data_IF_688938982897
#
_entry.id   IF_688938982897
#
_cell.length_a   1.000
_cell.length_b   1.000
_cell.length_c   1.000
_cell.angle_alpha   90.00
_cell.angle_beta   90.00
_cell.angle_gamma   90.00
#
_symmetry.space_group_name_H-M   'P 1'
#
loop_
_entity.id
_entity.type
_entity.pdbx_description
1 polymer ?
#
# COMPACT_ATOMS: atom_id res chain seq x y z
N UNK A 1 44.60 46.87 40.51
CA UNK A 1 44.65 48.16 41.98
C UNK A 1 44.60 47.42 42.70
N UNK A 2 46.05 47.38 43.61
CA UNK A 2 46.03 46.96 44.77
C UNK A 2 45.78 47.82 45.88
N UNK A 3 45.63 48.25 47.50
CA UNK A 3 46.84 47.09 48.01
C UNK A 3 45.95 46.45 49.04
N UNK A 4 46.45 46.38 50.36
CA UNK A 4 47.92 46.63 51.13
C UNK A 4 47.43 46.36 52.82
N UNK A 5 48.07 45.68 53.57
CA UNK A 5 49.01 45.94 54.19
C UNK A 5 48.09 45.94 56.01
N UNK A 6 49.02 45.30 56.45
CA UNK A 6 50.00 45.00 57.61
C UNK A 6 49.61 44.75 59.06
N UNK A 7 50.42 44.26 59.95
CA UNK A 7 51.21 44.22 60.83
C UNK A 7 50.98 43.88 61.81
N UNK A 8 52.01 43.08 62.09
CA UNK A 8 53.07 42.71 63.54
C UNK A 8 52.35 43.32 64.81
N UNK A 9 53.39 43.11 66.16
CA UNK A 9 54.34 42.77 66.10
C UNK A 9 54.05 42.31 68.02
N UNK A 10 55.12 41.40 68.29
CA UNK A 10 55.66 41.25 69.59
C UNK A 10 55.90 41.83 70.87
N UNK A 11 55.60 41.13 71.91
CA UNK A 11 57.18 40.51 72.42
C UNK A 11 57.40 40.30 74.37
N UNK A 12 58.12 39.53 74.64
CA UNK A 12 58.60 39.56 76.10
C UNK A 12 58.52 39.37 76.65
N UNK A 13 58.78 38.71 78.10
CA UNK A 13 59.82 37.76 78.58
C UNK A 13 59.76 37.13 79.89
N UNK A 14 60.49 36.51 80.27
CA UNK A 14 61.31 36.28 81.68
C UNK A 14 60.92 35.88 82.68
N UNK A 15 60.83 35.35 83.64
CA UNK A 15 62.23 35.18 84.16
C UNK A 15 62.09 33.87 85.34
N UNK A 16 62.14 32.83 85.41
CA UNK A 16 62.79 31.84 86.82
C UNK A 16 62.87 32.53 88.25
N UNK A 17 62.99 31.74 89.30
CA UNK A 17 63.41 30.34 89.26
C UNK A 17 62.71 29.76 90.53
N UNK A 18 62.45 28.61 91.03
CA UNK A 18 62.83 27.76 92.34
C UNK A 18 61.86 26.61 92.77
N UNK A 19 62.87 25.68 92.85
CA UNK A 19 62.55 24.72 93.85
C UNK A 19 61.05 24.16 94.37
N UNK A 20 61.03 22.83 94.37
CA UNK A 20 61.01 21.58 95.05
C UNK A 20 60.25 20.42 94.77
N UNK A 21 61.69 19.52 94.89
CA UNK A 21 61.25 18.12 93.99
C UNK A 21 60.54 17.23 94.82
N UNK A 22 59.87 17.30 95.71
CA UNK A 22 58.92 16.81 96.90
C UNK A 22 57.19 16.65 96.18
N UNK A 23 56.73 17.30 95.14
CA UNK A 23 55.74 17.09 95.12
C UNK A 23 55.19 16.88 93.25
N UNK A 24 56.23 16.17 92.86
CA UNK A 24 56.59 15.87 91.59
C UNK A 24 55.89 14.38 91.39
N UNK A 25 56.74 13.45 92.23
CA UNK A 25 56.42 12.11 92.43
C UNK A 25 54.96 11.67 93.12
N UNK A 26 54.06 12.87 93.58
CA UNK A 26 52.56 12.61 93.72
C UNK A 26 52.08 13.07 92.46
N UNK A 27 51.95 13.69 91.84
CA UNK A 27 51.05 13.88 90.71
C UNK A 27 51.34 13.53 89.56
N UNK A 28 52.54 12.62 89.61
CA UNK A 28 52.60 11.82 88.26
C UNK A 28 51.73 10.48 88.72
N UNK A 29 52.03 9.63 89.91
CA UNK A 29 51.10 8.59 90.15
C UNK A 29 49.57 9.00 89.94
N UNK A 30 49.50 10.08 90.49
CA UNK A 30 47.53 10.90 90.14
C UNK A 30 47.48 10.74 88.76
N UNK A 31 48.52 11.36 88.07
CA UNK A 31 48.38 11.35 86.89
C UNK A 31 48.28 10.29 86.00
N UNK A 32 49.05 9.00 86.66
CA UNK A 32 48.83 7.78 85.92
C UNK A 32 47.57 7.07 85.88
N UNK A 33 46.99 7.36 87.20
CA UNK A 33 45.62 7.36 87.83
C UNK A 33 44.72 7.25 86.53
N UNK A 34 44.71 8.44 86.91
CA UNK A 34 43.97 9.07 85.59
C UNK A 34 43.67 8.54 84.48
N UNK A 35 44.57 8.85 83.87
CA UNK A 35 45.40 8.05 82.23
C UNK A 35 44.79 6.87 82.38
N UNK A 36 45.36 5.74 83.52
CA UNK A 36 44.47 4.52 83.41
C UNK A 36 43.10 4.56 83.38
N UNK A 37 42.74 5.04 84.68
CA UNK A 37 40.93 5.53 84.03
C UNK A 37 40.53 5.72 83.37
N UNK A 38 41.19 6.76 82.36
CA UNK A 38 40.33 7.22 81.44
C UNK A 38 40.91 6.71 80.20
N UNK A 39 41.85 5.85 80.07
CA UNK A 39 42.42 5.01 78.76
C UNK A 39 41.75 3.55 78.95
N UNK A 40 42.11 3.03 79.81
CA UNK A 40 41.42 1.79 80.03
C UNK A 40 40.11 1.38 79.22
N UNK A 41 38.83 2.08 80.03
CA UNK A 41 37.03 1.56 79.43
C UNK A 41 37.17 2.25 78.09
N UNK A 42 38.43 3.24 77.41
CA UNK A 42 38.45 3.49 76.14
C UNK A 42 38.74 2.35 74.80
N UNK A 43 39.67 1.66 75.06
CA UNK A 43 40.15 0.37 74.60
C UNK A 43 39.16 -0.49 74.95
N UNK A 44 38.79 -0.99 75.97
CA UNK A 44 37.70 -1.90 76.08
C UNK A 44 36.63 -1.82 75.58
N UNK A 45 35.61 -0.74 75.69
CA UNK A 45 34.86 -0.48 74.19
C UNK A 45 35.72 -0.24 73.25
N UNK A 46 36.85 0.17 72.73
CA UNK A 46 36.81 -0.38 71.40
C UNK A 46 37.21 -1.50 70.38
N UNK A 47 37.33 -2.88 71.73
CA UNK A 47 37.42 -4.03 71.03
C UNK A 47 35.71 -4.54 71.41
N UNK A 48 35.27 -4.23 72.11
CA UNK A 48 33.77 -4.63 71.79
C UNK A 48 33.16 -4.22 70.83
N UNK A 49 33.33 -3.17 70.34
CA UNK A 49 33.17 -2.18 69.36
C UNK A 49 33.71 -2.61 67.69
N UNK A 50 34.51 -3.42 67.55
CA UNK A 50 35.55 -4.30 66.60
C UNK A 50 34.71 -5.67 66.96
N UNK A 51 34.47 -6.74 67.54
CA UNK A 51 33.65 -7.86 68.05
C UNK A 51 32.23 -7.18 67.75
N UNK A 52 31.28 -6.69 67.73
CA UNK A 52 30.05 -5.87 67.75
C UNK A 52 30.07 -6.15 65.59
N UNK A 53 30.94 -5.24 65.61
CA UNK A 53 31.31 -5.22 63.79
C UNK A 53 31.51 -6.48 63.19
N UNK A 54 32.43 -7.16 64.14
CA UNK A 54 32.77 -8.86 63.48
C UNK A 54 31.63 -9.35 63.81
N UNK A 55 31.09 -9.67 64.55
CA UNK A 55 29.95 -10.35 64.69
C UNK A 55 28.38 -9.74 64.14
N UNK A 56 28.09 -8.56 63.05
CA UNK A 56 27.29 -8.48 61.99
C UNK A 56 27.22 -9.72 61.44
N UNK A 57 26.73 -10.56 61.75
CA UNK A 57 26.12 -11.67 60.24
C UNK A 57 25.68 -10.90 59.44
N UNK A 58 26.52 -11.01 58.48
CA UNK A 58 26.22 -10.60 57.02
C UNK A 58 25.06 -11.18 56.78
N UNK A 59 23.91 -10.28 57.08
CA UNK A 59 22.65 -10.38 56.41
C UNK A 59 22.75 -10.02 55.24
N UNK A 60 22.58 -11.30 54.20
CA UNK A 60 22.79 -11.48 52.80
C UNK A 60 21.70 -10.40 52.50
N UNK A 61 21.47 -9.73 51.15
CA UNK A 61 20.71 -9.29 50.57
C UNK A 61 19.60 -9.80 50.53
N UNK A 62 18.26 -9.76 51.03
CA UNK A 62 17.25 -10.15 50.24
C UNK A 62 16.41 -10.23 49.39
N UNK A 63 16.81 -10.85 47.93
CA UNK A 63 15.76 -10.78 46.61
C UNK A 63 14.83 -11.79 46.51
N UNK A 64 13.45 -11.17 45.63
CA UNK A 64 12.60 -11.64 44.64
C UNK A 64 13.02 -12.04 43.13
N UNK A 65 12.96 -13.15 43.31
CA UNK A 65 13.63 -13.55 41.89
C UNK A 65 12.04 -13.69 41.14
N UNK A 66 12.45 -13.39 39.57
CA UNK A 66 11.14 -13.53 38.62
C UNK A 66 12.00 -14.43 37.49
N UNK A 67 10.95 -15.70 36.41
CA UNK A 67 11.53 -15.75 35.79
C UNK A 67 11.66 -15.20 34.49
N UNK A 68 11.82 -14.94 33.48
CA UNK A 68 11.51 -14.68 31.67
C UNK A 68 10.42 -15.60 31.75
N UNK A 69 9.64 -14.77 30.72
CA UNK A 69 8.88 -15.69 30.01
C UNK A 69 8.85 -15.80 28.60
N UNK A 70 8.59 -16.42 28.10
CA UNK A 70 8.71 -16.64 26.26
C UNK A 70 8.06 -15.36 25.47
N UNK A 71 8.17 -14.58 24.62
CA UNK A 71 7.08 -13.74 24.35
C UNK A 71 6.20 -14.38 23.19
N UNK A 72 5.20 -14.01 22.92
CA UNK A 72 4.02 -14.35 21.84
C UNK A 72 4.88 -14.30 20.69
N UNK A 73 4.72 -16.11 20.22
CA UNK A 73 5.46 -16.25 18.41
C UNK A 73 4.57 -15.08 17.61
N UNK A 74 3.92 -14.67 17.78
CA UNK A 74 3.10 -13.78 17.24
C UNK A 74 2.47 -12.02 18.18
N UNK A 75 2.66 -11.25 17.15
CA UNK A 75 2.22 -9.49 17.35
C UNK A 75 1.36 -9.22 16.69
N UNK A 76 0.10 -8.93 17.38
CA UNK A 76 -0.40 -7.84 16.30
C UNK A 76 0.23 -6.38 16.05
N UNK A 77 -0.25 -6.19 14.87
CA UNK A 77 0.34 -4.67 14.10
C UNK A 77 -1.07 -4.33 13.78
N UNK A 78 -1.72 -3.62 14.53
CA UNK A 78 -2.63 -2.24 13.93
C UNK A 78 -2.56 -0.96 13.25
N UNK A 79 -2.60 -1.01 12.35
CA UNK A 79 -2.23 0.04 10.79
C UNK A 79 -3.61 0.80 10.68
N UNK A 80 -3.71 2.09 10.77
CA UNK A 80 -4.80 2.83 9.47
C UNK A 80 -4.79 2.28 8.37
N UNK A 81 -6.02 2.31 7.41
CA UNK A 81 -6.19 1.83 6.57
C UNK A 81 -7.47 2.43 5.40
N UNK A 82 -7.25 3.22 3.95
CA UNK A 82 -8.45 3.74 3.96
C UNK A 82 -9.12 2.62 2.78
N UNK A 83 -10.32 2.78 3.22
CA UNK A 83 -11.64 1.69 2.44
C UNK A 83 -11.88 2.20 0.94
N UNK A 84 -11.80 1.66 -0.11
CA UNK A 84 -11.90 1.70 -1.42
C UNK A 84 -12.40 1.14 -2.22
N UNK A 85 -13.41 0.88 -3.27
CA UNK A 85 -14.10 0.38 -3.72
C UNK A 85 -13.35 -0.59 -4.64
N UNK A 86 -13.32 -2.03 -5.08
CA UNK A 86 -12.97 -2.68 -6.29
C UNK A 86 -12.35 -2.35 -7.50
N UNK A 87 -13.39 -1.51 -7.76
CA UNK A 87 -13.53 -0.61 -8.92
C UNK A 87 -14.06 0.30 -9.25
N UNK A 88 -13.13 1.78 -9.31
CA UNK A 88 -14.42 2.39 -10.12
C UNK A 88 -14.34 3.58 -11.01
N UNK A 89 -15.18 4.00 -11.69
CA UNK A 89 -15.61 4.63 -13.33
C UNK A 89 -16.07 5.72 -12.74
N UNK A 90 -15.35 6.78 -13.65
CA UNK A 90 -16.68 8.26 -14.24
C UNK A 90 -16.92 7.67 -15.47
N UNK A 91 -18.58 7.68 -16.02
CA UNK A 91 -19.16 7.35 -17.33
C UNK A 91 -19.29 8.60 -17.47
N UNK A 92 -18.81 8.98 -19.33
CA UNK A 92 -19.07 10.02 -19.43
C UNK A 92 -19.45 10.24 -20.79
N UNK A 93 -20.49 11.16 -21.44
CA UNK A 93 -21.01 11.16 -22.92
C UNK A 93 -20.18 10.91 -24.28
N UNK A 94 -20.40 9.85 -24.69
CA UNK A 94 -19.60 9.72 -25.87
C UNK A 94 -19.44 10.20 -27.67
N UNK A 95 -21.12 10.95 -27.53
CA UNK A 95 -21.62 11.72 -28.46
C UNK A 95 -22.10 12.61 -27.48
N UNK A 96 -22.26 14.11 -28.72
CA UNK A 96 -23.11 15.53 -28.48
C UNK A 96 -24.52 15.41 -28.52
N UNK A 97 -25.21 15.33 -27.94
CA UNK A 97 -26.84 15.95 -28.06
C UNK A 97 -27.50 16.30 -26.38
N UNK A 98 -28.74 15.67 -26.35
CA UNK A 98 -29.28 16.00 -24.97
C UNK A 98 -29.76 14.83 -23.93
N UNK A 99 -29.50 14.86 -22.72
CA UNK A 99 -30.21 13.97 -22.34
C UNK A 99 -31.78 14.16 -22.25
N UNK A 100 -32.50 12.65 -23.03
CA UNK A 100 -33.88 12.35 -22.46
C UNK A 100 -34.05 12.12 -21.84
N UNK A 101 -33.66 11.17 -21.44
CA UNK A 101 -33.90 10.08 -20.48
C UNK A 101 -32.76 9.58 -19.42
N UNK A 102 -33.28 9.66 -18.19
CA UNK A 102 -32.61 8.93 -17.08
C UNK A 102 -33.09 7.97 -16.56
N UNK A 103 -32.53 7.04 -16.05
CA UNK A 103 -32.94 5.53 -15.62
C UNK A 103 -32.44 5.01 -14.48
N UNK A 104 -31.42 6.04 -13.80
CA UNK A 104 -30.82 5.28 -12.52
C UNK A 104 -30.71 6.63 -12.01
N UNK A 105 -30.38 6.59 -10.52
CA UNK A 105 -30.29 7.35 -9.46
C UNK A 105 -28.90 7.32 -8.45
N UNK A 106 -28.44 8.20 -8.05
CA UNK A 106 -27.18 7.95 -6.53
C UNK A 106 -27.67 6.94 -5.82
N UNK A 107 -26.82 5.82 -5.39
CA UNK A 107 -27.47 4.63 -4.79
C UNK A 107 -28.20 3.12 -5.61
N UNK A 108 -28.71 3.81 -6.73
CA UNK A 108 -28.63 2.91 -7.23
C UNK A 108 -27.58 1.77 -7.59
N UNK A 109 -27.99 0.18 -7.39
CA UNK A 109 -27.44 -0.70 -8.26
C UNK A 109 -27.70 -1.18 -9.63
N UNK A 110 -26.32 -0.87 -10.29
CA UNK A 110 -26.52 -1.63 -11.43
C UNK A 110 -25.59 -2.37 -12.17
N UNK A 111 -26.31 -3.36 -13.41
CA UNK A 111 -25.60 -4.25 -13.77
C UNK A 111 -24.50 -3.97 -14.68
N UNK A 112 -23.67 -4.73 -15.23
CA UNK A 112 -22.76 -4.02 -16.80
C UNK A 112 -23.61 -4.56 -17.44
N UNK A 113 -23.47 -3.50 -18.38
CA UNK A 113 -24.27 -3.17 -19.48
C UNK A 113 -25.57 -2.55 -19.51
N UNK A 114 -25.99 -2.39 -18.05
CA UNK A 114 -27.39 -1.90 -17.93
C UNK A 114 -27.39 -0.20 -18.53
N UNK A 115 -28.80 -0.31 -18.92
CA UNK A 115 -28.77 1.55 -19.69
C UNK A 115 -28.74 2.37 -18.33
N UNK A 116 -28.27 3.39 -18.35
CA UNK A 116 -28.06 4.77 -17.28
C UNK A 116 -28.58 6.25 -18.21
N UNK A 117 -28.92 6.13 -19.15
CA UNK A 117 -29.30 7.33 -19.68
C UNK A 117 -29.51 7.20 -21.21
N UNK A 118 -30.62 7.82 -21.90
CA UNK A 118 -30.55 7.75 -23.13
C UNK A 118 -29.77 9.39 -23.38
N UNK A 119 -28.70 9.57 -24.48
CA UNK A 119 -29.02 10.37 -25.39
C UNK A 119 -29.52 10.83 -26.51
N UNK A 120 -30.02 11.95 -26.90
CA UNK A 120 -31.09 12.35 -28.21
C UNK A 120 -30.30 13.10 -29.23
N UNK A 121 -29.68 12.43 -30.29
CA UNK A 121 -28.81 12.91 -31.09
C UNK A 121 -29.62 12.88 -32.88
N UNK A 122 -30.25 13.63 -32.94
CA UNK A 122 -31.08 13.74 -34.09
C UNK A 122 -30.11 14.21 -35.31
N UNK A 123 -28.89 15.00 -35.06
CA UNK A 123 -28.25 14.96 -36.22
C UNK A 123 -27.69 13.93 -36.87
N UNK A 124 -27.24 12.67 -35.55
CA UNK A 124 -26.74 11.05 -36.10
C UNK A 124 -27.40 10.80 -36.84
N UNK A 125 -29.35 10.72 -36.57
CA UNK A 125 -30.23 9.92 -37.11
C UNK A 125 -30.54 10.48 -38.68
N UNK A 126 -30.23 11.62 -38.87
CA UNK A 126 -30.26 12.10 -40.13
C UNK A 126 -28.80 12.43 -40.95
N UNK A 127 -27.79 12.27 -40.31
CA UNK A 127 -27.09 11.65 -41.43
C UNK A 127 -26.53 9.90 -41.08
N UNK A 128 -27.24 8.97 -41.00
CA UNK A 128 -27.56 7.46 -40.83
C UNK A 128 -28.11 7.58 -42.32
N UNK A 129 -29.24 8.25 -41.67
CA UNK A 129 -30.70 8.00 -43.31
C UNK A 129 -30.25 8.14 -44.68
N UNK A 130 -29.18 9.81 -44.68
CA UNK A 130 -28.69 10.02 -46.03
C UNK A 130 -27.38 8.86 -46.15
N UNK A 131 -26.53 8.35 -45.15
CA UNK A 131 -25.74 7.37 -45.53
C UNK A 131 -26.49 6.08 -46.29
N UNK A 132 -27.82 5.37 -45.54
CA UNK A 132 -28.40 4.37 -46.49
C UNK A 132 -28.77 4.75 -47.55
N UNK A 133 -29.44 6.30 -47.80
CA UNK A 133 -29.83 6.81 -49.19
C UNK A 133 -28.52 6.30 -49.90
N UNK A 134 -26.98 6.93 -49.68
CA UNK A 134 -26.27 6.49 -50.39
C UNK A 134 -25.70 4.94 -50.91
N UNK A 135 -26.07 4.21 -49.82
CA UNK A 135 -25.69 2.76 -50.19
C UNK A 135 -26.55 2.02 -51.31
N UNK A 136 -27.65 3.06 -51.03
CA UNK A 136 -28.94 2.70 -51.97
C UNK A 136 -28.46 2.81 -53.66
N UNK A 137 -28.29 4.15 -53.81
CA UNK A 137 -27.62 4.83 -54.77
C UNK A 137 -26.45 3.66 -55.51
N UNK A 138 -25.11 3.23 -54.34
CA UNK A 138 -24.15 3.07 -55.22
C UNK A 138 -24.53 1.42 -55.08
N UNK A 139 -24.89 0.93 -54.53
CA UNK A 139 -25.88 -0.67 -55.70
C UNK A 139 -26.92 -0.40 -56.19
N UNK A 140 -27.37 0.34 -56.90
CA UNK A 140 -27.51 0.83 -58.19
C UNK A 140 -27.00 1.21 -59.09
N UNK A 141 -25.71 1.52 -59.11
CA UNK A 141 -24.70 2.28 -59.72
C UNK A 141 -23.82 0.42 -60.25
N UNK A 142 -24.14 -0.23 -59.18
CA UNK A 142 -23.40 -1.68 -59.22
C UNK A 142 -24.14 -2.85 -60.96
N UNK A 143 -25.66 -2.54 -60.61
CA UNK A 143 -26.49 -2.56 -61.17
C UNK A 143 -26.22 -2.24 -62.79
N UNK A 144 -26.16 -0.82 -62.72
CA UNK A 144 -25.87 -0.39 -64.23
C UNK A 144 -24.84 -0.75 -64.55
N UNK A 145 -23.61 -0.59 -64.04
CA UNK A 145 -22.66 -1.35 -64.58
C UNK A 145 -22.67 -2.99 -64.66
N UNK A 146 -23.23 -3.83 -63.99
CA UNK A 146 -23.53 -5.16 -64.50
C UNK A 146 -24.46 -5.05 -66.22
N UNK A 147 -25.28 -4.34 -66.22
CA UNK A 147 -26.10 -4.63 -67.15
C UNK A 147 -25.18 -3.96 -68.60
N UNK A 148 -24.03 -2.96 -68.10
CA UNK A 148 -23.27 -2.70 -69.31
C UNK A 148 -22.38 -3.14 -69.65
N UNK A 149 -21.75 -4.43 -68.71
CA UNK A 149 -20.75 -5.50 -69.04
C UNK A 149 -21.47 -6.75 -69.88
N UNK A 150 -23.10 -7.16 -69.50
CA UNK A 150 -23.86 -7.44 -70.41
C UNK A 150 -24.27 -7.38 -72.10
N UNK A 151 -24.08 -5.69 -72.06
CA UNK A 151 -24.46 -5.53 -73.34
C UNK A 151 -23.15 -5.56 -73.89
N UNK A 152 -21.88 -5.24 -73.41
CA UNK A 152 -20.11 -5.13 -74.08
C UNK A 152 -20.15 -7.09 -74.15
N UNK A 153 -20.52 -7.90 -73.64
CA UNK A 153 -20.29 -9.33 -74.21
C UNK A 153 -21.24 -9.69 -75.31
N UNK A 154 -22.34 -9.11 -75.26
CA UNK A 154 -23.20 -9.34 -76.65
C UNK A 154 -22.68 -8.68 -77.92
N UNK A 155 -22.15 -7.57 -77.45
CA UNK A 155 -21.42 -6.96 -78.70
C UNK A 155 -20.11 -7.94 -78.90
N UNK A 156 -19.35 -8.21 -78.18
CA UNK A 156 -18.45 -9.24 -78.00
C UNK A 156 -18.92 -10.58 -78.90
N UNK A 157 -19.78 -11.36 -78.85
CA UNK A 157 -20.33 -12.56 -79.30
C UNK A 157 -20.43 -12.18 -80.99
N UNK A 158 -21.04 -10.80 -80.96
CA UNK A 158 -21.62 -10.73 -82.52
C UNK A 158 -20.43 -10.44 -83.21
N UNK A 159 -19.08 -10.07 -82.32
CA UNK A 159 -18.15 -9.57 -83.38
C UNK A 159 -17.35 -10.72 -83.75
N UNK A 160 -17.21 -11.96 -82.30
CA UNK A 160 -16.56 -13.27 -82.68
C UNK A 160 -17.56 -14.35 -83.56
N UNK A 161 -18.67 -13.84 -83.71
CA UNK A 161 -19.34 -14.89 -84.96
C UNK A 161 -19.19 -14.28 -86.18
N UNK A 162 -19.07 -12.85 -86.55
CA UNK A 162 -18.40 -12.46 -87.82
C UNK A 162 -17.04 -12.70 -88.13
N UNK A 163 -16.31 -12.28 -87.27
CA UNK A 163 -14.62 -12.87 -87.39
C UNK A 163 -14.73 -14.43 -87.57
N UNK A 164 -15.41 -15.45 -87.10
CA UNK A 164 -15.48 -16.72 -87.53
C UNK A 164 -15.82 -17.39 -88.49
N UNK A 165 -16.74 -16.16 -89.29
CA UNK A 165 -17.07 -16.12 -90.46
C UNK A 165 -16.35 -16.02 -91.75
N UNK A 166 -15.47 -14.85 -91.27
CA UNK A 166 -14.89 -14.47 -92.54
C UNK A 166 -13.44 -15.03 -92.64
N UNK A 167 -13.01 -15.07 -91.24
CA UNK A 167 -11.48 -16.24 -91.44
C UNK A 167 -11.65 -17.55 -92.47
N UNK A 168 -12.71 -18.16 -92.71
CA UNK A 168 -12.22 -19.40 -93.57
C UNK A 168 -12.19 -18.77 -94.72
N UNK A 169 -12.88 -17.38 -94.89
CA UNK A 169 -13.37 -17.30 -96.07
C UNK A 169 -11.95 -16.94 -97.16
N UNK A 170 -11.18 -16.47 -96.56
CA UNK A 170 -9.62 -16.25 -97.14
C UNK A 170 -9.20 -17.01 -97.51
N UNK A 171 -9.33 -18.58 -97.71
CA UNK A 171 -8.79 -19.66 -98.45
C UNK A 171 -9.53 -19.66 -99.68
N UNK A 172 -10.34 -19.55 -99.52
CA UNK A 172 -11.59 -19.41 -101.01
C UNK A 172 -11.08 -18.49 -102.00
N UNK A 173 -10.69 -16.98 -101.57
CA UNK A 173 -10.47 -15.97 -101.74
C UNK A 173 -11.85 -15.18 -102.04
N UNK A 174 -12.79 -15.53 -101.22
CA UNK A 174 -13.72 -14.68 -101.19
C UNK A 174 -14.22 -13.66 -100.37
N UNK A 175 -13.25 -12.92 -100.10
CA UNK A 175 -13.18 -12.13 -99.15
C UNK A 175 -11.86 -11.77 -99.72
N UNK A 176 -11.71 -10.28 -98.78
CA UNK A 176 -9.85 -9.19 -98.76
C UNK A 176 -9.21 -9.54 -97.54
N UNK A 177 -7.57 -9.81 -97.59
CA UNK A 177 -7.15 -9.64 -96.20
C UNK A 177 -7.37 -8.55 -95.28
N UNK A 178 -7.65 -7.46 -95.84
CA UNK A 178 -8.06 -6.45 -95.21
C UNK A 178 -8.89 -6.69 -94.47
N UNK A 179 -10.39 -6.96 -94.93
CA UNK A 179 -11.98 -7.59 -94.64
C UNK A 179 -11.49 -8.41 -93.48
N UNK A 180 -10.77 -9.47 -93.62
CA UNK A 180 -10.35 -10.38 -92.59
C UNK A 180 -9.64 -9.22 -91.37
N UNK A 181 -8.81 -8.48 -91.31
CA UNK A 181 -8.06 -7.89 -90.86
C UNK A 181 -8.87 -6.71 -90.10
N UNK A 182 -9.64 -6.58 -90.34
CA UNK A 182 -10.88 -5.33 -89.94
C UNK A 182 -11.49 -6.40 -89.03
N UNK A 183 -12.49 -7.18 -89.18
CA UNK A 183 -12.65 -8.20 -88.23
C UNK A 183 -12.15 -8.31 -87.24
N UNK A 184 -10.85 -8.99 -87.44
CA UNK A 184 -10.34 -9.42 -85.90
C UNK A 184 -9.58 -7.96 -85.00
N UNK A 185 -9.65 -6.76 -86.04
CA UNK A 185 -9.22 -5.44 -84.80
C UNK A 185 -10.85 -5.19 -84.30
N UNK A 186 -11.70 -5.55 -84.73
CA UNK A 186 -13.63 -5.16 -84.05
C UNK A 186 -13.32 -6.33 -83.11
N UNK A 187 -13.08 -7.65 -83.21
CA UNK A 187 -12.92 -8.41 -82.25
C UNK A 187 -12.13 -8.25 -81.14
N UNK A 188 -10.79 -8.17 -81.57
CA UNK A 188 -9.91 -7.26 -80.18
C UNK A 188 -10.80 -6.05 -79.41
N UNK A 189 -11.17 -5.20 -80.47
CA UNK A 189 -11.69 -3.95 -79.62
C UNK A 189 -13.17 -3.98 -78.70
N UNK A 190 -13.85 -5.21 -78.95
CA UNK A 190 -14.86 -5.44 -78.33
C UNK A 190 -14.42 -5.96 -76.99
N UNK A 191 -13.13 -7.43 -77.32
CA UNK A 191 -12.61 -7.99 -75.90
C UNK A 191 -12.25 -6.85 -75.40
N UNK A 192 -11.73 -5.90 -75.75
CA UNK A 192 -10.87 -4.34 -74.19
C UNK A 192 -12.50 -3.92 -73.76
N UNK A 193 -13.68 -3.75 -74.48
CA UNK A 193 -14.68 -3.23 -74.29
C UNK A 193 -15.18 -3.99 -72.92
N UNK A 194 -14.75 -4.82 -73.27
CA UNK A 194 -15.50 -5.90 -71.85
C UNK A 194 -14.64 -6.18 -70.80
N UNK A 195 -13.34 -5.93 -70.99
CA UNK A 195 -12.33 -5.80 -69.79
C UNK A 195 -12.64 -4.78 -69.16
N UNK A 196 -12.63 -3.41 -69.87
CA UNK A 196 -13.40 -1.96 -68.88
C UNK A 196 -14.33 -2.37 -68.29
N UNK A 197 -15.49 -2.81 -68.90
CA UNK A 197 -16.50 -2.66 -68.44
C UNK A 197 -16.58 -3.77 -67.15
N UNK A 198 -15.73 -5.09 -66.96
CA UNK A 198 -15.48 -5.54 -65.78
C UNK A 198 -14.96 -4.86 -64.72
N UNK A 199 -14.12 -3.85 -65.11
CA UNK A 199 -13.53 -3.37 -64.14
C UNK A 199 -14.37 -2.16 -63.82
N UNK A 200 -15.07 -1.87 -64.47
CA UNK A 200 -16.50 -0.70 -63.97
C UNK A 200 -16.85 -0.89 -62.82
N UNK A 201 -17.75 -2.53 -63.19
CA UNK A 201 -17.84 -3.16 -61.68
C UNK A 201 -17.16 -2.86 -60.50
N UNK A 202 -15.73 -3.92 -60.85
CA UNK A 202 -15.35 -3.35 -59.70
C UNK A 202 -14.91 -2.52 -58.91
N UNK A 203 -14.93 -0.99 -59.54
CA UNK A 203 -15.14 0.32 -59.11
C UNK A 203 -16.34 0.62 -58.15
N UNK A 204 -17.56 -0.15 -59.03
CA UNK A 204 -18.81 0.19 -58.41
C UNK A 204 -19.03 -0.33 -57.17
N UNK A 205 -18.50 -2.05 -57.15
CA UNK A 205 -18.49 -2.42 -55.90
C UNK A 205 -18.21 -1.79 -54.97
N UNK A 206 -16.20 -1.39 -55.00
CA UNK A 206 -15.59 -0.70 -54.08
C UNK A 206 -15.92 0.16 -53.46
N UNK A 207 -17.12 1.53 -54.18
CA UNK A 207 -18.04 2.21 -53.76
C UNK A 207 -18.98 2.03 -52.48
N UNK A 208 -19.43 0.89 -53.52
CA UNK A 208 -20.90 0.04 -52.49
C UNK A 208 -20.05 -0.04 -51.03
N UNK A 209 -18.55 -0.77 -51.08
CA UNK A 209 -18.42 -1.33 -50.06
C UNK A 209 -18.05 0.12 -49.12
N UNK A 210 -17.32 0.77 -49.84
CA UNK A 210 -17.03 1.98 -48.96
C UNK A 210 -18.48 3.21 -47.90
N UNK A 211 -19.24 3.04 -48.85
CA UNK A 211 -20.73 3.66 -48.54
C UNK A 211 -21.58 2.75 -47.34
N UNK A 212 -21.06 0.98 -47.24
CA UNK A 212 -21.52 0.25 -45.98
C UNK A 212 -20.88 0.59 -44.91
N UNK A 213 -19.45 0.76 -45.19
CA UNK A 213 -18.60 1.10 -44.05
C UNK A 213 -18.82 2.32 -43.29
N UNK A 214 -19.22 3.52 -44.40
CA UNK A 214 -20.02 4.66 -43.64
C UNK A 214 -21.10 4.35 -42.76
N UNK A 215 -22.06 3.62 -43.29
CA UNK A 215 -23.60 3.16 -42.44
C UNK A 215 -22.81 2.59 -41.30
N UNK A 216 -21.49 1.85 -41.42
CA UNK A 216 -20.96 0.95 -40.03
C UNK A 216 -21.31 1.86 -39.29
N UNK A 217 -20.21 3.00 -39.34
CA UNK A 217 -19.59 3.71 -38.46
C UNK A 217 -20.58 5.02 -37.57
N UNK A 218 -21.46 5.41 -38.57
CA UNK A 218 -22.61 6.50 -37.96
C UNK A 218 -23.57 5.44 -37.15
N UNK A 219 -23.78 4.03 -37.21
CA UNK A 219 -24.53 3.23 -36.67
C UNK A 219 -23.90 2.94 -35.25
N UNK A 220 -22.07 2.67 -35.00
CA UNK A 220 -21.43 2.86 -33.81
C UNK A 220 -21.69 3.97 -33.41
N UNK A 221 -21.64 5.36 -33.65
CA UNK A 221 -21.80 6.76 -33.50
C UNK A 221 -22.90 6.45 -32.29
N UNK A 222 -23.94 6.31 -33.26
CA UNK A 222 -25.96 6.05 -33.12
C UNK A 222 -25.92 5.18 -31.70
N UNK A 223 -25.02 4.08 -31.38
CA UNK A 223 -24.50 3.42 -30.51
C UNK A 223 -24.48 3.96 -28.83
N UNK A 224 -23.49 5.02 -29.20
CA UNK A 224 -23.38 5.93 -27.88
C UNK A 224 -24.49 6.87 -27.49
N UNK A 225 -25.46 6.90 -28.00
CA UNK A 225 -26.90 7.57 -27.20
C UNK A 225 -27.47 6.70 -26.29
N UNK A 226 -26.97 5.49 -25.91
CA UNK A 226 -27.09 4.91 -24.83
C UNK A 226 -26.07 4.56 -24.25
N UNK A 227 -25.48 5.33 -23.11
CA UNK A 227 -24.71 5.57 -22.03
C UNK A 227 -24.97 4.31 -20.55
N UNK A 228 -24.44 3.25 -20.80
CA UNK A 228 -24.70 2.22 -20.40
C UNK A 228 -23.18 2.38 -19.40
N UNK A 229 -23.70 1.17 -18.06
CA UNK A 229 -22.90 1.11 -17.19
C UNK A 229 -21.40 0.00 -17.40
N UNK A 230 -20.06 0.22 -17.14
CA UNK A 230 -18.98 -0.66 -17.90
C UNK A 230 -18.81 -1.82 -16.85
N UNK A 231 -19.46 -1.91 -15.59
CA UNK A 231 -19.49 -3.31 -14.75
C UNK A 231 -20.69 -3.17 -13.99
N UNK A 232 -20.84 -3.94 -13.04
CA UNK A 232 -21.73 -4.02 -11.82
C UNK A 232 -21.64 -3.44 -10.90
N UNK A 233 -22.14 -2.46 -10.13
CA UNK A 233 -21.82 -1.61 -9.19
C UNK A 233 -23.13 -0.65 -8.30
N UNK A 234 -22.37 0.39 -7.60
CA UNK A 234 -24.09 1.43 -7.26
C UNK A 234 -23.50 3.02 -7.93
N UNK A 235 -24.28 3.42 -8.45
CA UNK A 235 -24.26 5.02 -8.62
C UNK A 235 -23.86 6.10 -7.29
N UNK A 236 -22.17 6.07 -7.28
CA UNK A 236 -22.18 6.88 -6.27
C UNK A 236 -22.16 8.29 -6.51
N UNK A 237 -22.13 8.85 -7.63
CA UNK A 237 -21.95 10.49 -8.33
C UNK A 237 -23.81 10.59 -9.66
N UNK A 238 -23.81 11.17 -9.85
CA UNK A 238 -24.54 11.41 -10.68
C UNK A 238 -24.73 13.52 -10.75
N UNK A 239 -24.29 13.73 -11.99
CA UNK A 239 -23.82 14.67 -12.74
C UNK A 239 -24.46 15.62 -13.97
N UNK A 240 -25.82 14.30 -14.33
CA UNK A 240 -26.50 15.27 -14.75
C UNK A 240 -27.73 14.97 -14.92
N UNK A 241 -28.63 15.85 -15.17
CA UNK A 241 -30.44 15.72 -15.69
C UNK A 241 -31.35 15.79 -16.75
N UNK A 242 -32.38 15.31 -17.09
CA UNK A 242 -33.21 15.07 -17.89
C UNK A 242 -33.33 16.75 -18.89
N UNK A 243 -32.89 16.74 -20.37
CA UNK A 243 -32.62 18.05 -21.01
C UNK A 243 -31.34 18.75 -20.85
N UNK A 244 -30.33 18.06 -19.73
CA UNK A 244 -28.94 18.62 -20.62
C UNK A 244 -28.53 18.28 -21.50
N UNK A 245 -27.56 19.58 -21.85
CA UNK A 245 -26.54 19.30 -23.19
C UNK A 245 -25.15 18.69 -22.86
N UNK A 246 -25.06 17.28 -23.29
CA UNK A 246 -23.68 16.64 -23.05
C UNK A 246 -22.90 16.64 -24.31
N UNK A 247 -21.50 16.65 -23.59
CA UNK A 247 -20.34 16.65 -24.89
C UNK A 247 -19.52 15.29 -25.04
N UNK A 248 -19.19 14.83 -25.99
CA UNK A 248 -18.08 13.85 -26.33
C UNK A 248 -16.87 13.37 -25.29
N UNK A 249 -16.92 14.53 -24.75
CA UNK A 249 -15.39 14.34 -23.84
C UNK A 249 -14.33 14.95 -24.14
N UNK A 250 -14.34 15.42 -25.54
CA UNK A 250 -13.00 15.82 -25.82
C UNK A 250 -12.99 17.27 -25.79
N UNK A 251 -13.23 17.92 -24.89
CA UNK A 251 -13.27 19.42 -24.56
C UNK A 251 -12.39 19.77 -22.90
N UNK A 252 -11.74 20.25 -22.80
CA UNK A 252 -11.05 21.14 -21.50
C UNK A 252 -12.72 21.45 -20.24
N UNK A 253 -12.99 20.33 -19.45
CA UNK A 253 -13.90 20.55 -18.76
C UNK A 253 -14.99 19.41 -18.67
N UNK A 254 -15.10 18.17 -19.82
CA UNK A 254 -16.35 17.49 -19.70
C UNK A 254 -16.21 17.03 -18.40
N UNK A 255 -17.93 16.57 -18.11
CA UNK A 255 -18.14 16.45 -16.88
C UNK A 255 -18.73 15.22 -16.81
N UNK A 256 -18.58 14.18 -16.23
CA UNK A 256 -18.62 13.03 -15.96
C UNK A 256 -20.23 13.33 -15.62
N UNK A 257 -21.21 11.71 -16.37
CA UNK A 257 -22.66 11.98 -15.94
C UNK A 257 -22.94 10.97 -14.70
N UNK A 258 -21.87 10.29 -14.72
CA UNK A 258 -22.25 9.09 -13.62
C UNK A 258 -20.71 8.69 -13.33
N UNK A 259 -20.82 8.28 -11.41
CA UNK A 259 -20.09 7.81 -11.50
C UNK A 259 -20.40 6.71 -10.83
N UNK A 260 -19.61 5.31 -10.98
CA UNK A 260 -19.88 3.86 -10.70
C UNK A 260 -18.86 2.98 -9.51
N UNK A 261 -18.88 2.54 -8.79
CA UNK A 261 -18.08 2.24 -8.14
C UNK A 261 -18.93 0.76 -7.42
N UNK A 262 -17.30 -0.57 -7.45
CA UNK A 262 -17.91 -1.40 -7.23
C UNK A 262 -17.59 -1.67 -5.31
N UNK A 263 -18.77 -2.06 -4.45
CA UNK A 263 -18.92 -2.14 -3.22
C UNK A 263 -18.95 -3.33 -2.48
N UNK A 264 -18.90 -4.35 -3.31
CA UNK A 264 -19.12 -5.90 -3.22
C UNK A 264 -17.81 -6.29 -2.50
N UNK A 265 -16.89 -6.08 -2.58
CA UNK A 265 -15.56 -6.25 -2.41
C UNK A 265 -14.50 -5.13 -2.06
N UNK A 266 -14.32 -4.40 -1.11
CA UNK A 266 -13.56 -3.27 -1.21
C UNK A 266 -12.16 -3.40 -0.90
N UNK A 267 -11.18 -2.70 -1.17
CA UNK A 267 -9.83 -2.52 -0.77
C UNK A 267 -8.99 -1.81 -0.08
N UNK A 268 -8.56 -2.37 1.21
CA UNK A 268 -8.12 -1.18 2.33
C UNK A 268 -6.67 -1.24 1.36
N UNK A 269 -6.38 0.03 1.37
CA UNK A 269 -5.08 0.50 1.67
C UNK A 269 -4.01 0.87 2.65
N UNK A 270 -3.41 0.19 3.11
CA UNK A 270 -2.52 0.16 4.68
C UNK A 270 -1.25 0.89 4.09
N UNK A 271 -0.40 1.62 4.62
CA UNK A 271 0.57 1.86 4.25
C UNK A 271 1.09 1.25 5.83
N UNK A 272 1.98 -0.15 5.39
CA UNK A 272 2.82 -0.75 6.29
C UNK A 272 4.21 -0.24 6.30
N UNK A 273 5.09 0.17 7.60
CA UNK A 273 6.40 0.46 7.74
C UNK A 273 6.93 -0.21 7.29
N UNK A 274 8.49 0.39 7.26
CA UNK A 274 9.46 -0.02 6.73
C UNK A 274 9.53 -1.53 7.60
N UNK A 275 10.26 -1.06 8.95
CA UNK A 275 10.40 -2.51 9.93
C UNK A 275 9.14 -3.83 10.17
N UNK A 276 8.09 -3.60 9.57
CA UNK A 276 7.27 -4.73 9.21
C UNK A 276 6.71 -4.99 7.99
N UNK A 277 7.43 -4.24 6.66
CA UNK A 277 7.27 -4.58 5.77
C UNK A 277 7.31 -6.66 5.12
N UNK A 278 8.52 -6.70 5.31
CA UNK A 278 8.74 -8.39 5.10
C UNK A 278 8.17 -9.14 5.77
N UNK A 279 7.45 -8.65 6.87
CA UNK A 279 6.33 -9.82 7.79
C UNK A 279 5.37 -9.67 7.25
N UNK A 280 4.67 -9.30 6.26
CA UNK A 280 3.13 -9.03 5.89
C UNK A 280 3.40 -9.80 4.48
N UNK A 281 2.54 -10.81 3.96
CA UNK A 281 2.65 -11.78 3.00
C UNK A 281 1.22 -11.64 2.20
N UNK A 282 1.15 -12.12 1.08
CA UNK A 282 0.13 -12.12 0.18
C UNK A 282 -0.68 -13.10 0.34
N UNK A 283 -1.67 -13.26 0.82
CA UNK A 283 -2.53 -14.57 1.57
C UNK A 283 -2.82 -14.51 2.74
N UNK A 284 -1.80 -13.44 3.99
CA UNK A 284 -2.15 -13.51 4.87
C UNK A 284 -3.02 -13.17 5.24
N UNK A 285 -4.32 -13.62 6.64
CA UNK A 285 -5.19 -13.24 7.18
C UNK A 285 -5.36 -11.99 8.11
N UNK A 286 -6.20 -10.86 7.82
CA UNK A 286 -6.18 -9.63 8.66
C UNK A 286 -7.60 -9.60 8.85
N UNK A 287 -7.69 -8.27 10.32
CA UNK A 287 -8.73 -8.14 10.49
C UNK A 287 -9.09 -6.71 10.52
N UNK A 288 -10.10 -6.15 9.59
CA UNK A 288 -10.65 -4.85 9.53
C UNK A 288 -11.63 -4.43 10.52
N UNK A 289 -11.20 -3.27 10.56
CA UNK A 289 -12.50 -2.33 12.31
C UNK A 289 -12.59 -1.33 11.40
N UNK A 290 -13.81 -0.92 11.86
CA UNK A 290 -14.30 0.59 11.30
C UNK A 290 -14.94 1.53 12.90
N UNK A 291 -14.65 2.20 12.96
CA UNK A 291 -15.27 3.24 14.02
C UNK A 291 -16.58 2.93 14.55
N UNK A 292 -17.36 3.72 12.87
CA UNK A 292 -18.87 3.11 12.70
C UNK A 292 -19.91 2.71 13.15
N UNK A 293 -19.31 1.04 12.85
CA UNK A 293 -19.49 0.18 13.54
C UNK A 293 -18.79 -0.99 15.06
N UNK A 294 -18.95 0.06 15.83
CA UNK A 294 -18.16 -0.84 16.89
C UNK A 294 -18.36 -2.17 17.26
N UNK A 295 -17.76 -3.18 17.77
CA UNK A 295 -17.36 -4.56 17.91
C UNK A 295 -17.55 -5.08 16.99
N UNK A 296 -17.74 -4.89 15.75
CA UNK A 296 -18.06 -5.75 14.55
C UNK A 296 -16.32 -6.03 13.58
N UNK A 297 -15.61 -6.81 13.72
CA UNK A 297 -14.94 -7.48 12.94
C UNK A 297 -15.01 -7.90 11.66
N UNK A 298 -14.44 -7.47 10.57
CA UNK A 298 -14.35 -8.02 9.07
C UNK A 298 -13.45 -8.56 9.02
N UNK A 299 -12.68 -9.88 8.55
CA UNK A 299 -12.06 -10.72 8.03
C UNK A 299 -11.82 -10.36 6.46
N UNK A 300 -10.49 -9.93 6.22
CA UNK A 300 -9.76 -9.63 5.18
C UNK A 300 -8.68 -10.43 4.60
N UNK A 301 -8.10 -10.82 3.69
CA UNK A 301 -6.89 -10.67 3.44
C UNK A 301 -6.06 -10.23 2.79
N UNK A 302 -4.73 -10.22 2.60
CA UNK A 302 -3.60 -9.37 2.35
C UNK A 302 -3.61 -9.67 0.86
N UNK A 303 -3.82 -8.93 -0.13
CA UNK A 303 -3.96 -9.67 -1.74
C UNK A 303 -3.10 -9.33 -2.41
N UNK A 304 -2.16 -8.06 -1.76
CA UNK A 304 -0.53 -7.69 -2.65
C UNK A 304 0.13 -6.43 -1.98
N UNK A 305 1.19 -6.60 -1.81
CA UNK A 305 2.19 -5.44 -1.34
C UNK A 305 2.86 -4.73 -2.59
N UNK A 306 3.05 -3.60 -2.88
CA UNK A 306 3.86 -3.19 -4.18
C UNK A 306 5.18 -2.93 -3.94
N UNK A 307 6.08 -3.95 -3.30
CA UNK A 307 7.50 -4.44 -3.54
C UNK A 307 8.31 -3.35 -3.74
N UNK A 308 8.28 -2.38 -3.08
CA UNK A 308 9.28 -1.19 -2.97
C UNK A 308 8.53 -0.23 -1.95
N UNK A 309 9.42 0.36 -0.94
CA UNK A 309 9.19 1.32 -0.13
C UNK A 309 9.33 2.78 -0.48
N UNK A 310 8.59 3.53 0.00
CA UNK A 310 8.31 4.91 -0.63
C UNK A 310 9.50 5.70 0.78
N UNK A 311 9.97 6.69 -0.24
CA UNK A 311 11.45 6.67 0.37
C UNK A 311 10.57 7.83 1.13
N UNK A 312 9.99 8.97 1.41
CA UNK A 312 9.23 9.88 2.30
C UNK A 312 8.95 9.35 3.60
N UNK A 313 8.18 8.53 3.51
CA UNK A 313 6.93 8.17 4.09
C UNK A 313 7.55 7.05 4.87
N UNK A 314 8.43 6.26 4.43
CA UNK A 314 9.44 4.85 4.63
C UNK A 314 8.53 3.36 4.98
N UNK A 315 7.15 3.75 4.70
CA UNK A 315 6.17 2.61 4.41
C UNK A 315 6.15 2.57 2.71
N UNK A 316 5.59 0.65 2.81
CA UNK A 316 5.48 -0.01 1.98
C UNK A 316 3.89 0.06 1.49
N UNK A 317 2.84 0.20 0.40
CA UNK A 317 1.97 -0.04 0.29
C UNK A 317 1.55 -1.31 0.28
N UNK A 318 0.30 -1.63 0.61
CA UNK A 318 0.05 -3.07 1.12
C UNK A 318 -1.68 -2.59 0.69
N UNK A 319 -2.34 -3.52 0.02
CA UNK A 319 -3.70 -3.49 -0.08
C UNK A 319 -3.97 -5.45 0.60
N UNK A 320 -5.30 -4.82 1.46
CA UNK A 320 -6.04 -5.73 1.77
C UNK A 320 -7.55 -6.03 1.31
N UNK A 321 -8.23 -7.30 1.23
CA UNK A 321 -9.49 -7.09 0.33
C UNK A 321 -10.14 -7.63 1.74
N UNK A 322 -11.46 -7.13 1.66
CA UNK A 322 -12.64 -7.14 2.35
C UNK A 322 -14.07 -7.86 1.82
N UNK A 323 -14.39 -9.18 2.35
CA UNK A 323 -15.78 -9.35 1.85
C UNK A 323 -16.44 -8.18 2.15
N UNK A 324 -17.64 -7.38 1.44
CA UNK A 324 -18.75 -6.51 1.58
C UNK A 324 -19.86 -7.18 1.02
N UNK A 325 -20.63 -8.10 0.43
CA UNK A 325 -21.86 -8.84 0.07
C UNK A 325 -22.87 -8.24 0.86
N UNK A 326 -23.20 -7.80 2.08
CA UNK A 326 -23.88 -7.41 3.12
C UNK A 326 -23.82 -5.68 2.93
N UNK A 327 -23.32 -4.98 2.15
CA UNK A 327 -23.03 -3.49 2.15
C UNK A 327 -23.02 -3.01 3.26
N UNK A 328 -22.40 -3.11 4.53
CA UNK A 328 -22.39 -2.94 6.00
C UNK A 328 -20.87 -1.57 5.62
N UNK A 329 -20.58 -1.59 4.71
CA UNK A 329 -18.81 -1.07 4.71
C UNK A 329 -19.22 -0.41 3.51
N UNK A 330 -18.93 1.26 3.67
CA UNK A 330 -18.69 2.16 2.64
C UNK A 330 -17.60 2.40 1.95
N UNK A 331 -17.28 2.40 0.86
CA UNK A 331 -16.26 3.22 0.02
C UNK A 331 -15.82 4.56 0.83
N UNK A 332 -14.69 5.10 0.84
CA UNK A 332 -14.11 6.37 1.72
C UNK A 332 -14.12 6.29 3.67
N UNK A 333 -14.90 5.07 3.81
CA UNK A 333 -14.46 4.96 4.97
C UNK A 333 -12.94 4.98 5.27
N UNK A 334 -12.52 5.22 6.71
CA UNK A 334 -11.43 4.78 7.59
C UNK A 334 -11.94 3.63 8.31
N UNK A 335 -10.37 2.58 8.30
CA UNK A 335 -10.68 1.41 9.32
C UNK A 335 -8.98 1.34 9.83
N UNK A 336 -9.38 0.45 11.01
CA UNK A 336 -8.30 -0.02 11.78
C UNK A 336 -8.05 -1.75 10.98
N UNK A 337 -6.53 -1.56 10.27
CA UNK A 337 -6.34 -3.22 9.49
C UNK A 337 -5.26 -3.79 10.66
N UNK A 338 -5.89 -4.79 11.93
CA UNK A 338 -4.96 -5.92 12.55
C UNK A 338 -4.24 -6.83 11.58
N UNK A 339 -2.62 -6.99 11.76
CA UNK A 339 -1.94 -8.18 11.14
C UNK A 339 -1.59 -8.59 12.58
N UNK A 340 -1.49 -10.50 12.02
CA UNK A 340 -1.06 -11.22 12.99
C UNK A 340 0.38 -11.46 12.39
N UNK A 341 1.24 -10.75 13.09
CA UNK A 341 2.96 -10.69 12.36
C UNK A 341 3.60 -11.93 13.09
N UNK A 342 4.08 -12.25 12.45
CA UNK A 342 5.28 -13.53 12.91
C UNK A 342 6.28 -13.01 13.74
N UNK A 343 6.88 -13.03 15.04
CA UNK A 343 8.23 -12.79 15.76
C UNK A 343 9.65 -13.19 14.84
N UNK A 344 10.17 -12.49 14.38
CA UNK A 344 11.29 -13.47 13.73
C UNK A 344 12.27 -14.16 14.01
N UNK A 345 12.76 -13.51 15.79
CA UNK A 345 13.10 -14.13 17.29
C UNK A 345 12.79 -14.57 18.18
N UNK A 346 12.75 -15.55 18.41
CA UNK A 346 11.83 -15.64 20.21
C UNK A 346 12.64 -14.53 20.96
N UNK A 347 11.90 -13.69 21.32
CA UNK A 347 12.05 -12.63 22.63
C UNK A 347 11.53 -13.17 24.30
N UNK A 348 12.50 -12.41 25.09
CA UNK A 348 11.83 -12.99 26.94
C UNK A 348 11.52 -11.41 27.35
N UNK A 349 10.11 -11.76 27.66
CA UNK A 349 9.53 -11.06 28.54
C UNK A 349 9.85 -10.68 29.95
N UNK A 350 9.75 -9.77 30.31
CA UNK A 350 10.43 -9.31 31.91
C UNK A 350 9.43 -8.72 32.46
N UNK A 351 9.28 -8.57 33.89
CA UNK A 351 8.88 -7.70 34.35
C UNK A 351 9.43 -5.92 34.16
N UNK A 352 8.89 -4.50 33.90
CA UNK A 352 9.44 -3.53 33.81
C UNK A 352 10.48 -3.11 35.39
N UNK A 353 10.35 -3.65 36.37
CA UNK A 353 10.58 -3.61 37.45
C UNK A 353 11.54 -4.21 37.40
N UNK A 354 12.27 -5.53 36.97
CA UNK A 354 13.69 -6.73 36.71
C UNK A 354 14.45 -5.58 35.97
N UNK A 355 14.06 -4.26 35.17
CA UNK A 355 15.51 -3.21 34.60
C UNK A 355 15.68 -2.51 35.56
N UNK A 356 17.09 -2.47 35.22
CA UNK A 356 18.01 -1.33 35.52
C UNK A 356 18.35 -0.67 34.49
N UNK A 357 18.45 0.31 34.43
CA UNK A 357 18.96 1.47 33.85
C UNK A 357 19.87 2.99 34.30
N UNK A 358 21.49 2.98 34.19
CA UNK A 358 21.97 3.81 34.79
C UNK A 358 23.14 3.53 33.74
N UNK A 359 24.18 4.79 34.54
CA UNK A 359 25.10 5.27 33.91
C UNK A 359 26.11 4.54 32.53
N UNK A 360 25.88 3.11 33.01
CA UNK A 360 26.69 1.68 32.08
C UNK A 360 25.52 0.95 31.35
N UNK A 361 24.40 1.88 31.07
CA UNK A 361 23.48 1.35 29.98
C UNK A 361 22.24 0.58 30.43
N UNK A 362 21.56 0.11 30.19
CA UNK A 362 20.25 -1.06 30.08
C UNK A 362 21.27 -2.37 30.69
N UNK A 363 20.80 -3.41 31.95
CA UNK A 363 21.17 -4.35 32.02
C UNK A 363 19.43 -5.24 33.16
N UNK A 364 20.06 -6.12 33.29
CA UNK A 364 19.43 -7.02 34.47
C UNK A 364 20.28 -7.69 35.32
N UNK A 365 19.78 -7.82 36.73
CA UNK A 365 20.12 -8.53 37.53
C UNK A 365 20.09 -9.72 37.91
N UNK A 366 21.04 -10.97 37.12
CA UNK A 366 20.62 -12.28 37.50
C UNK A 366 21.09 -13.08 38.54
N UNK A 367 20.63 -14.00 39.11
CA UNK A 367 20.97 -14.58 40.32
C UNK A 367 21.28 -16.25 39.78
N UNK A 368 22.77 -16.50 40.17
CA UNK A 368 23.24 -17.99 39.58
C UNK A 368 22.59 -19.05 40.53
N UNK A 369 22.95 -20.18 40.35
CA UNK A 369 22.82 -21.42 41.14
C UNK A 369 23.22 -21.35 42.56
N UNK A 370 24.47 -20.82 42.78
CA UNK A 370 25.58 -20.71 44.21
C UNK A 370 24.62 -19.46 44.81
N UNK A 371 23.41 -18.88 44.09
CA UNK A 371 22.85 -17.66 44.66
C UNK A 371 24.08 -16.25 44.69
N UNK A 372 24.68 -16.34 43.57
CA UNK A 372 25.73 -14.73 43.21
C UNK A 372 24.67 -14.27 42.28
N UNK A 373 24.92 -12.57 42.23
CA UNK A 373 24.34 -11.92 41.55
C UNK A 373 25.67 -11.32 40.58
N UNK A 374 24.89 -11.26 39.15
CA UNK A 374 25.71 -10.77 38.32
C UNK A 374 24.68 -9.92 37.35
N UNK A 375 25.40 -8.51 36.57
CA UNK A 375 24.99 -7.70 35.85
C UNK A 375 24.82 -8.15 34.65
N UNK A 376 23.72 -8.33 33.66
CA UNK A 376 24.15 -8.91 32.02
C UNK A 376 23.31 -7.77 31.23
N UNK A 377 24.13 -7.32 30.34
CA UNK A 377 23.81 -6.07 29.94
C UNK A 377 22.75 -6.45 28.84
N UNK A 378 21.96 -5.73 28.59
CA UNK A 378 20.29 -6.33 27.76
C UNK A 378 20.05 -5.44 26.62
N UNK A 379 19.55 -5.92 25.70
CA UNK A 379 18.99 -5.02 24.61
C UNK A 379 17.64 -4.97 25.04
N UNK A 380 16.94 -4.18 24.85
CA UNK A 380 15.42 -3.48 24.66
C UNK A 380 14.75 -4.13 23.70
N UNK A 381 13.68 -5.12 23.59
CA UNK A 381 12.60 -4.84 22.39
C UNK A 381 11.72 -3.86 22.41
N UNK A 382 10.46 -4.53 22.79
CA UNK A 382 9.30 -3.95 22.33
C UNK A 382 8.90 -3.16 24.38
N UNK A 383 8.78 -2.40 24.77
CA UNK A 383 8.55 -1.45 26.16
C UNK A 383 6.89 -1.57 25.95
N UNK A 384 6.12 -2.63 27.09
CA UNK A 384 4.59 -2.81 27.12
C UNK A 384 3.89 -2.22 28.32
N UNK A 385 4.70 -1.12 29.10
CA UNK A 385 4.74 -0.63 30.25
C UNK A 385 5.38 -1.23 31.93
N UNK A 386 4.56 -2.23 31.79
CA UNK A 386 4.31 -2.79 33.36
C UNK A 386 4.98 -4.67 33.23
N UNK A 387 5.99 -5.05 31.34
CA UNK A 387 6.57 -5.64 31.34
C UNK A 387 7.49 -5.08 30.05
N UNK A 388 8.23 -5.20 29.61
CA UNK A 388 9.76 -5.15 29.17
C UNK A 388 9.79 -6.54 27.93
N UNK A 389 10.10 -6.27 26.55
CA UNK A 389 10.66 -7.32 26.34
C UNK A 389 12.07 -7.40 25.97
N UNK A 390 12.99 -8.29 26.24
CA UNK A 390 14.56 -8.71 25.81
C UNK A 390 14.90 -8.88 24.56
N UNK A 391 15.28 -8.59 23.65
CA UNK A 391 15.57 -9.03 22.48
C UNK A 391 16.94 -10.18 22.61
N UNK A 392 18.05 -9.72 23.26
CA UNK A 392 19.25 -10.05 23.57
C UNK A 392 19.82 -9.78 24.86
N UNK A 393 20.28 -11.01 25.49
CA UNK A 393 21.14 -10.70 26.81
C UNK A 393 20.65 -11.41 27.86
N UNK A 394 19.86 -12.17 27.94
CA UNK A 394 19.06 -12.83 29.02
C UNK A 394 18.80 -14.39 28.35
N UNK A 395 18.79 -15.63 28.81
CA UNK A 395 18.35 -17.27 28.33
C UNK A 395 17.10 -17.56 29.21
N UNK A 396 16.55 -18.28 28.44
CA UNK A 396 15.07 -18.70 29.25
C UNK A 396 15.22 -19.88 30.64
N UNK A 397 14.39 -19.60 31.76
CA UNK A 397 15.13 -20.20 32.93
C UNK A 397 15.97 -19.35 33.48
N UNK A 398 16.32 -18.68 32.97
CA UNK A 398 17.24 -17.71 34.21
C UNK A 398 16.74 -17.04 35.34
N UNK A 399 17.32 -16.89 36.90
CA UNK A 399 16.32 -16.10 37.68
C UNK A 399 16.74 -14.79 37.55
N UNK A 400 15.70 -14.01 37.68
CA UNK A 400 16.24 -12.10 37.53
C UNK A 400 15.57 -11.95 38.88
N UNK A 401 16.51 -10.52 39.00
CA UNK A 401 15.93 -9.74 40.36
C UNK A 401 14.79 -8.97 40.77
N UNK A 402 13.94 -9.37 40.73
CA UNK A 402 12.59 -8.31 40.55
C UNK A 402 13.03 -7.24 41.75
N UNK A 403 12.90 -5.84 40.92
CA UNK A 403 12.86 -4.52 42.12
C UNK A 403 14.52 -4.47 42.38
N UNK A 404 15.64 -5.07 41.78
CA UNK A 404 17.21 -4.77 42.33
C UNK A 404 17.36 -3.85 42.95
N UNK A 405 17.94 -3.40 43.70
CA UNK A 405 18.28 -2.51 44.87
C UNK A 405 19.82 -1.95 44.22
N UNK A 406 20.19 -0.53 44.49
CA UNK A 406 21.17 0.13 43.86
C UNK A 406 22.32 -0.20 44.96
N UNK A 407 22.24 -1.01 45.99
CA UNK A 407 23.47 -1.69 47.10
C UNK A 407 23.61 -2.67 46.56
N UNK A 408 23.14 -3.72 45.60
CA UNK A 408 23.73 -4.58 44.92
C UNK A 408 25.05 -4.34 44.28
N UNK A 409 26.12 -5.27 44.20
CA UNK A 409 27.01 -5.40 43.90
C UNK A 409 27.53 -6.85 42.67
N UNK A 410 28.11 -6.67 41.86
CA UNK A 410 28.53 -7.98 40.86
C UNK A 410 28.98 -8.42 41.44
N UNK A 411 28.92 -9.83 41.35
CA UNK A 411 29.34 -11.07 42.40
C UNK A 411 29.25 -11.52 43.72
N UNK A 412 28.27 -10.24 44.24
CA UNK A 412 27.53 -10.57 45.69
C UNK A 412 26.67 -11.85 45.41
N UNK A 413 27.25 -12.42 47.25
CA UNK A 413 25.80 -13.24 47.37
C UNK A 413 24.89 -12.59 48.07
N UNK A 414 23.76 -13.03 47.83
CA UNK A 414 22.27 -12.66 48.21
C UNK A 414 21.13 -14.19 48.75
N UNK A 415 20.12 -13.43 49.17
CA UNK A 415 19.45 -14.96 49.83
C UNK A 415 18.09 -14.68 48.87
N UNK A 416 17.76 -15.39 48.34
CA UNK A 416 16.41 -15.27 47.30
C UNK A 416 15.16 -16.00 48.51
N UNK A 417 14.83 -14.93 48.33
CA UNK A 417 13.34 -14.68 48.93
C UNK A 417 12.21 -15.59 48.06
N UNK A 418 11.31 -16.64 48.86
CA UNK A 418 10.84 -17.78 47.92
C UNK A 418 9.38 -17.43 47.55
#
# INVERSE_FOLDING_TARGET
MTPTESTLVESESSTLPGTKTTRVVGGVVVLILFLAIGFVPRVIRGREARDVVHASTVLLPEVIVVEPHVAPAHTSLSLPGNLEPMYSASVFARTNGYVEKRFVDIGTHVKAGQILALISTPEIDQQLNQARANVQEAAAAVEQSKAALQQAQANLDLARLTRDRYAPLIKTHAVTQQSVDDTEQAFNARNADVSAAAANISVAQARLSAEKANVERLMQLQGFERVVAPFEGVITARNVERGDLVNDGSGNGSKSLFSIAQSDVLRVQVEVPQSAALTIDAGQKAIVTVEERPGRQYTAIVARSAASVDLAARTMLTEVQVDNHDGSLIPGMYGQVRFDVAQSQPSLVIPSTALVIDKNGTHVVTVSADDTVHFIPVVIGQDMGAQVEISHGIHDGERLVSNPSDLLSDGQKVSVAR
#
